data_IF_274347626059
#
_entry.id   IF_274347626059
#
_cell.length_a   1.000
_cell.length_b   1.000
_cell.length_c   1.000
_cell.angle_alpha   90.00
_cell.angle_beta   90.00
_cell.angle_gamma   90.00
#
_symmetry.space_group_name_H-M   'P 1'
#
loop_
_entity.id
_entity.type
_entity.pdbx_description
1 polymer ?
#
# COMPACT_ATOMS: atom_id res chain seq x y z
N UNK A 1 50.51 2.50 10.36
CA UNK A 1 49.83 1.59 9.93
C UNK A 1 48.31 2.09 9.15
N UNK A 2 47.68 1.88 7.94
CA UNK A 2 47.17 2.29 7.56
C UNK A 2 45.43 2.01 7.59
N UNK A 3 44.56 2.65 7.44
CA UNK A 3 42.78 2.36 8.09
C UNK A 3 42.71 1.37 7.11
N UNK A 4 41.82 0.09 7.32
CA UNK A 4 41.50 -0.59 6.58
C UNK A 4 40.10 -0.57 5.90
N UNK A 5 39.69 0.94 5.84
CA UNK A 5 38.56 0.66 4.95
C UNK A 5 38.95 2.34 3.60
N UNK A 6 40.45 2.11 3.40
CA UNK A 6 40.64 3.20 3.12
C UNK A 6 40.89 3.06 1.45
N UNK A 7 41.60 1.59 1.05
CA UNK A 7 42.04 1.78 -0.43
C UNK A 7 40.77 1.04 -1.53
N UNK A 8 39.68 0.98 -1.17
CA UNK A 8 38.84 0.05 -1.58
C UNK A 8 38.27 1.74 -3.13
N UNK A 9 37.95 2.82 -2.26
CA UNK A 9 37.07 3.83 -2.45
C UNK A 9 38.09 4.63 -3.59
N UNK A 10 39.72 4.66 -3.14
CA UNK A 10 40.67 5.47 -3.93
C UNK A 10 40.62 4.56 -5.57
N UNK A 11 41.05 2.98 -5.59
CA UNK A 11 41.26 2.45 -6.69
C UNK A 11 40.02 2.05 -8.01
N UNK A 12 38.62 2.71 -7.20
CA UNK A 12 37.22 2.41 -8.27
C UNK A 12 37.30 3.72 -9.11
N UNK A 13 38.04 4.89 -8.48
CA UNK A 13 38.16 6.04 -9.10
C UNK A 13 39.33 6.17 -9.98
N UNK A 14 39.89 5.61 -10.38
CA UNK A 14 41.21 4.88 -11.20
C UNK A 14 41.08 4.73 -13.01
N UNK A 15 39.59 4.00 -12.97
CA UNK A 15 38.95 4.04 -14.17
C UNK A 15 37.82 5.34 -14.91
N UNK A 16 38.12 6.36 -13.90
CA UNK A 16 37.03 7.34 -14.73
C UNK A 16 38.36 8.28 -15.32
N UNK A 17 38.81 8.02 -16.62
CA UNK A 17 39.06 8.68 -17.70
C UNK A 17 39.06 10.49 -17.28
N UNK A 18 40.37 11.14 -17.54
CA UNK A 18 40.30 12.36 -17.14
C UNK A 18 39.36 13.03 -18.10
N UNK A 19 38.17 13.85 -17.58
CA UNK A 19 37.86 14.93 -18.24
C UNK A 19 39.06 15.66 -18.86
N UNK A 20 39.42 15.56 -20.27
CA UNK A 20 40.04 16.23 -20.81
C UNK A 20 39.12 16.89 -21.86
N UNK A 21 38.64 17.91 -20.98
CA UNK A 21 37.78 19.15 -21.33
C UNK A 21 39.31 20.15 -22.26
N UNK A 22 39.13 19.69 -23.56
CA UNK A 22 40.04 20.34 -24.45
C UNK A 22 38.96 20.43 -26.38
N UNK A 23 38.87 19.25 -26.15
CA UNK A 23 38.48 18.90 -27.46
C UNK A 23 36.90 18.68 -27.81
N UNK A 24 36.14 18.59 -27.14
CA UNK A 24 34.43 18.57 -27.75
C UNK A 24 33.40 19.31 -27.47
N UNK A 25 33.49 20.26 -28.35
CA UNK A 25 32.52 21.44 -28.74
C UNK A 25 31.31 20.76 -28.35
N UNK A 26 30.36 20.88 -26.92
CA UNK A 26 28.89 20.36 -26.50
C UNK A 26 28.06 21.49 -27.08
N UNK A 27 27.69 20.91 -27.93
CA UNK A 27 26.30 21.59 -28.62
C UNK A 27 25.25 21.52 -27.72
N UNK A 28 24.17 22.44 -27.22
CA UNK A 28 23.65 22.18 -26.23
C UNK A 28 22.52 21.42 -26.87
N UNK A 29 21.79 19.74 -26.11
CA UNK A 29 20.82 19.42 -26.87
C UNK A 29 21.67 17.70 -27.69
N UNK A 30 22.96 17.46 -27.73
CA UNK A 30 23.43 16.42 -28.34
C UNK A 30 23.65 15.46 -27.19
N UNK A 31 22.75 14.29 -26.90
CA UNK A 31 23.71 13.22 -25.81
C UNK A 31 24.54 12.37 -26.51
N UNK A 32 25.90 12.55 -25.76
CA UNK A 32 26.52 11.65 -26.67
C UNK A 32 26.29 9.97 -26.94
N UNK A 33 26.81 9.55 -27.61
CA UNK A 33 26.52 8.15 -27.47
C UNK A 33 26.98 7.02 -26.66
N UNK A 34 27.99 7.33 -25.75
CA UNK A 34 28.83 7.41 -24.50
C UNK A 34 27.60 7.75 -23.29
N UNK A 35 27.16 8.51 -23.12
CA UNK A 35 26.02 8.63 -22.18
C UNK A 35 24.80 8.57 -22.47
N UNK A 36 24.38 8.19 -23.51
CA UNK A 36 23.16 6.69 -24.04
C UNK A 36 23.67 5.64 -23.61
N UNK A 37 24.77 5.03 -23.60
CA UNK A 37 24.95 3.72 -23.06
C UNK A 37 25.28 3.63 -21.46
N UNK A 38 25.67 5.05 -20.86
CA UNK A 38 25.29 4.84 -19.47
C UNK A 38 24.01 5.18 -19.27
N UNK A 39 23.39 5.90 -19.74
CA UNK A 39 22.05 5.70 -19.02
C UNK A 39 21.00 4.27 -19.09
N UNK A 40 21.34 3.80 -20.71
CA UNK A 40 20.91 2.54 -20.58
C UNK A 40 21.55 1.81 -19.60
N UNK A 41 22.65 1.60 -19.66
CA UNK A 41 23.02 0.62 -18.05
C UNK A 41 22.58 1.39 -16.71
N UNK A 42 22.55 2.52 -16.67
CA UNK A 42 21.55 2.58 -15.21
C UNK A 42 19.67 2.38 -15.24
N UNK A 43 19.76 2.18 -16.88
CA UNK A 43 18.23 2.08 -16.47
C UNK A 43 17.77 0.34 -16.46
N UNK A 44 19.12 -0.27 -16.38
CA UNK A 44 19.38 -1.87 -16.66
C UNK A 44 19.91 -2.24 -14.95
N UNK A 45 20.28 -0.92 -14.04
CA UNK A 45 20.79 -1.20 -13.09
C UNK A 45 19.34 -1.17 -12.29
N UNK A 46 18.81 0.01 -12.91
CA UNK A 46 17.10 0.07 -11.91
C UNK A 46 16.02 -0.85 -12.67
N UNK A 47 16.70 -1.71 -13.23
CA UNK A 47 16.02 -2.87 -13.61
C UNK A 47 15.72 -4.10 -12.85
N UNK A 48 14.36 -3.87 -11.71
CA UNK A 48 14.78 -4.48 -10.69
C UNK A 48 14.15 -6.33 -11.36
N UNK A 49 15.34 -6.72 -11.61
CA UNK A 49 15.47 -8.22 -12.07
C UNK A 49 14.82 -9.27 -10.83
N UNK A 50 14.18 -9.46 -11.10
CA UNK A 50 13.26 -10.46 -10.35
C UNK A 50 13.89 -10.87 -8.61
N UNK A 51 13.92 -9.53 -7.97
CA UNK A 51 14.11 -9.46 -6.65
C UNK A 51 12.59 -10.57 -6.29
N UNK A 52 12.85 -11.15 -5.55
CA UNK A 52 11.53 -12.55 -5.23
C UNK A 52 10.34 -11.56 -4.89
N UNK A 53 9.46 -11.62 -5.79
CA UNK A 53 7.87 -10.65 -5.46
C UNK A 53 7.12 -11.00 -4.07
N UNK A 54 8.02 -11.73 -2.81
CA UNK A 54 7.20 -11.97 -1.46
C UNK A 54 7.48 -10.69 -1.24
N UNK A 55 8.49 -9.49 -1.31
CA UNK A 55 8.53 -8.37 -0.01
C UNK A 55 9.15 -7.21 -1.68
N UNK A 56 8.37 -6.36 -1.42
CA UNK A 56 9.45 -5.29 -1.67
C UNK A 56 9.13 -3.82 -0.65
N UNK A 57 9.85 -3.64 0.04
CA UNK A 57 10.40 -2.70 1.14
C UNK A 57 10.53 -1.17 0.39
N UNK A 58 9.38 -0.37 0.04
CA UNK A 58 9.59 0.82 -1.27
C UNK A 58 9.54 2.14 0.10
N UNK A 59 11.10 2.13 0.55
CA UNK A 59 11.78 2.70 1.76
C UNK A 59 11.96 4.66 0.86
N UNK A 60 11.21 4.48 0.09
CA UNK A 60 12.00 6.09 -0.57
C UNK A 60 10.93 7.37 -1.05
N UNK A 61 9.55 6.58 -0.58
CA UNK A 61 8.58 7.77 -0.97
C UNK A 61 8.15 8.30 0.63
N UNK A 62 8.40 9.67 0.41
CA UNK A 62 8.36 10.26 1.79
C UNK A 62 6.91 10.89 2.07
N UNK A 63 5.56 10.09 1.83
CA UNK A 63 4.58 10.57 1.56
C UNK A 63 3.54 9.70 2.69
N UNK A 64 3.02 10.49 3.06
CA UNK A 64 2.13 9.24 4.63
C UNK A 64 1.21 8.61 3.82
N UNK A 65 0.81 8.98 2.34
CA UNK A 65 -0.35 8.31 1.66
C UNK A 65 0.59 7.68 0.75
N UNK A 66 1.46 7.26 0.44
CA UNK A 66 2.70 6.64 -0.40
C UNK A 66 1.88 5.25 -0.19
N UNK A 67 2.16 4.28 0.58
CA UNK A 67 1.35 3.15 0.38
C UNK A 67 -0.24 3.02 -0.13
N UNK A 68 -0.77 4.01 0.41
CA UNK A 68 -2.19 3.40 -0.37
C UNK A 68 -2.31 4.02 -1.94
N UNK A 69 -1.42 4.54 -2.21
CA UNK A 69 -1.59 4.97 -3.51
C UNK A 69 -0.65 3.92 -3.89
N UNK A 70 0.48 3.03 -3.86
CA UNK A 70 1.18 2.34 -4.23
C UNK A 70 -0.12 0.68 -4.20
N UNK A 71 -0.84 0.46 -2.95
CA UNK A 71 -1.62 -0.44 -2.62
C UNK A 71 -2.70 -0.42 -3.94
N UNK A 72 -3.49 0.86 -3.86
CA UNK A 72 -4.28 0.95 -4.70
C UNK A 72 -3.75 0.42 -6.28
N UNK A 73 -2.64 0.99 -6.99
CA UNK A 73 -2.22 1.01 -8.26
C UNK A 73 -1.76 -0.24 -8.00
N UNK A 74 -1.32 -1.07 -7.34
CA UNK A 74 -0.89 -2.39 -7.43
C UNK A 74 -1.77 -3.60 -7.44
N UNK A 75 -2.90 -3.52 -6.70
CA UNK A 75 -4.81 -3.75 -6.74
C UNK A 75 -5.29 -3.37 -8.31
N UNK A 76 -5.35 -2.39 -8.34
CA UNK A 76 -6.28 -2.24 -9.99
C UNK A 76 -5.55 -2.58 -11.13
N UNK A 77 -4.29 -2.70 -11.27
CA UNK A 77 -3.25 -3.02 -12.61
C UNK A 77 -2.78 -4.26 -12.22
N UNK A 78 -3.62 -5.23 -13.10
CA UNK A 78 -2.88 -6.64 -13.34
C UNK A 78 -1.91 -7.22 -13.91
N UNK A 79 -0.89 -6.19 -14.47
CA UNK A 79 0.23 -6.07 -14.90
C UNK A 79 1.65 -5.89 -14.18
N UNK A 80 1.14 -5.40 -12.94
CA UNK A 80 2.00 -4.57 -12.02
C UNK A 80 3.03 -6.00 -10.84
N UNK A 81 3.82 -5.84 -10.92
CA UNK A 81 4.72 -6.83 -10.24
C UNK A 81 3.97 -6.82 -8.33
N UNK A 82 3.83 -6.40 -7.99
CA UNK A 82 3.23 -6.79 -6.61
C UNK A 82 1.69 -7.24 -6.48
N UNK A 83 1.03 -6.96 -8.03
CA UNK A 83 -0.31 -7.30 -8.06
C UNK A 83 -0.43 -8.68 -7.19
N UNK A 84 -0.51 -9.72 -7.75
CA UNK A 84 -0.83 -10.79 -6.50
C UNK A 84 -0.88 -10.96 -5.62
N UNK A 85 0.58 -10.29 -4.88
CA UNK A 85 0.68 -9.87 -3.23
C UNK A 85 -0.28 -9.24 -2.83
N UNK A 86 -0.29 -7.71 -3.08
CA UNK A 86 -1.55 -6.91 -2.88
C UNK A 86 -2.97 -7.75 -2.74
N UNK A 87 -3.08 -7.89 -4.00
CA UNK A 87 -4.71 -8.44 -4.35
C UNK A 87 -4.50 -9.91 -3.12
N UNK A 88 -3.83 -10.47 -2.51
CA UNK A 88 -4.02 -11.41 -1.52
C UNK A 88 -4.32 -11.03 -0.31
N UNK A 89 -3.16 -10.02 -0.01
CA UNK A 89 -3.35 -9.25 1.16
C UNK A 89 -4.69 -8.32 1.03
N UNK A 90 -5.18 -7.79 0.53
CA UNK A 90 -6.40 -6.63 0.09
C UNK A 90 -7.66 -7.73 0.49
N UNK A 91 -7.61 -9.37 -0.18
CA UNK A 91 -8.52 -10.59 0.45
C UNK A 91 -8.59 -11.15 1.52
N UNK A 92 -7.42 -11.17 2.10
CA UNK A 92 -6.95 -11.31 3.46
C UNK A 92 -7.60 -10.07 4.40
N UNK A 93 -7.67 -9.23 4.16
CA UNK A 93 -8.28 -7.61 5.04
C UNK A 93 -9.66 -8.31 4.69
N UNK A 94 -9.91 -8.67 4.11
CA UNK A 94 -11.31 -8.16 3.90
C UNK A 94 -12.23 -9.93 4.58
N UNK A 95 -11.53 -10.73 4.58
CA UNK A 95 -11.93 -12.06 5.19
C UNK A 95 -11.59 -11.88 6.80
N UNK A 96 -10.62 -10.95 7.02
CA UNK A 96 -10.40 -11.09 8.75
C UNK A 96 -11.61 -10.10 9.42
N UNK A 97 -11.81 -8.65 8.32
CA UNK A 97 -13.20 -8.68 8.87
C UNK A 97 -14.10 -8.87 9.06
N UNK A 98 -14.40 -9.57 7.49
CA UNK A 98 -15.77 -10.56 7.82
C UNK A 98 -16.15 -11.57 8.90
N UNK A 99 -14.43 -12.39 9.39
CA UNK A 99 -14.95 -13.40 9.80
C UNK A 99 -14.24 -12.80 11.09
N UNK A 100 -13.82 -11.73 11.60
CA UNK A 100 -14.09 -11.50 13.12
C UNK A 100 -14.63 -11.87 14.30
N UNK A 101 -16.29 -11.98 14.24
CA UNK A 101 -16.91 -12.93 15.03
C UNK A 101 -16.93 -14.52 15.28
N UNK A 102 -16.29 -14.94 14.44
CA UNK A 102 -17.11 -16.44 13.61
C UNK A 102 -15.25 -17.05 14.59
N UNK A 103 -14.28 -15.94 14.77
CA UNK A 103 -12.85 -16.37 14.38
C UNK A 103 -12.29 -15.67 16.09
N UNK A 104 -13.46 -15.10 16.43
CA UNK A 104 -13.24 -14.26 17.86
C UNK A 104 -11.97 -13.70 17.97
N UNK A 105 -11.80 -12.70 16.79
CA UNK A 105 -10.58 -12.31 16.95
C UNK A 105 -10.79 -10.73 17.44
N UNK A 106 -9.26 -10.54 17.94
CA UNK A 106 -9.44 -8.96 18.93
C UNK A 106 -8.76 -8.43 18.00
N UNK A 107 -10.40 -7.75 16.92
CA UNK A 107 -9.97 -6.79 16.10
C UNK A 107 -10.62 -5.40 16.69
N UNK A 108 -10.15 -4.35 16.16
CA UNK A 108 -10.53 -2.97 16.70
C UNK A 108 -10.20 -2.35 15.77
N UNK A 109 -11.39 -0.93 15.58
CA UNK A 109 -10.93 0.23 14.99
C UNK A 109 -10.61 1.10 15.58
N UNK A 110 -9.54 2.64 15.14
CA UNK A 110 -9.99 3.96 15.71
C UNK A 110 -9.70 4.54 14.57
N UNK A 111 -11.00 5.36 14.93
CA UNK A 111 -11.65 6.22 14.09
C UNK A 111 -10.27 7.82 14.46
N UNK A 112 -9.90 7.99 13.33
CA UNK A 112 -9.21 9.48 13.11
C UNK A 112 -9.88 10.21 12.22
N UNK A 113 -10.40 11.31 13.23
CA UNK A 113 -10.48 12.92 12.38
C UNK A 113 -9.68 13.75 11.94
N UNK A 114 -9.48 14.12 10.37
CA UNK A 114 -8.33 14.83 9.66
C UNK A 114 -9.08 16.11 9.92
N UNK A 115 -8.76 16.70 10.85
CA UNK A 115 -9.42 18.48 10.79
C UNK A 115 -8.13 19.30 11.00
N UNK A 116 -8.06 20.58 11.23
CA UNK A 116 -7.21 21.56 10.77
C UNK A 116 -6.66 21.68 12.69
N UNK A 117 -7.10 21.04 13.65
CA UNK A 117 -7.11 20.92 15.24
C UNK A 117 -5.21 21.20 15.14
N UNK A 118 -4.54 20.47 14.24
CA UNK A 118 -3.41 20.49 14.86
C UNK A 118 -2.18 20.74 13.34
N UNK A 119 -1.07 21.05 13.44
CA UNK A 119 -0.33 21.17 12.32
C UNK A 119 -0.21 20.12 12.17
N UNK A 120 0.16 18.42 12.05
CA UNK A 120 0.26 17.44 12.05
C UNK A 120 -0.59 16.96 10.88
N UNK A 121 -2.15 17.07 11.49
CA UNK A 121 -3.08 16.99 10.92
C UNK A 121 -3.62 17.79 9.98
N UNK A 122 -2.85 19.26 9.58
CA UNK A 122 -3.27 20.23 8.57
C UNK A 122 -2.49 19.67 7.56
N UNK A 123 -0.93 19.04 7.45
CA UNK A 123 -0.49 18.71 7.06
C UNK A 123 -0.95 17.49 6.09
N UNK A 124 -1.41 16.41 6.46
CA UNK A 124 -1.97 14.94 6.42
C UNK A 124 -3.26 15.50 5.44
N UNK A 125 -3.72 16.47 5.61
CA UNK A 125 -4.91 16.96 5.10
C UNK A 125 -4.69 17.53 3.74
N UNK A 126 -3.63 17.79 3.72
CA UNK A 126 -2.97 19.13 2.09
C UNK A 126 -2.22 17.53 1.35
N UNK A 127 -1.84 17.21 1.95
CA UNK A 127 -1.26 15.64 1.02
C UNK A 127 -2.53 14.80 0.77
N UNK A 128 -3.67 14.82 0.81
CA UNK A 128 -4.84 13.96 0.62
C UNK A 128 -5.15 13.35 -1.00
N UNK A 129 -5.22 12.22 -1.59
CA UNK A 129 -4.80 12.16 -2.87
C UNK A 129 -6.52 13.11 -3.06
N UNK A 130 -6.56 13.37 -4.55
CA UNK A 130 -6.96 14.14 -5.15
C UNK A 130 -8.59 13.49 -5.73
N UNK A 131 -8.10 11.74 -6.07
CA UNK A 131 -8.93 11.17 -6.98
C UNK A 131 -9.57 10.14 -6.06
N UNK A 132 -10.89 10.34 -5.89
CA UNK A 132 -11.89 8.97 -5.09
C UNK A 132 -12.55 8.65 -5.84
N UNK A 133 -12.67 6.98 -5.42
CA UNK A 133 -14.25 6.31 -6.25
C UNK A 133 -15.24 6.48 -5.80
N UNK A 134 -15.51 7.44 -4.94
CA UNK A 134 -16.63 8.18 -4.44
C UNK A 134 -16.51 9.72 -3.91
N UNK A 135 -17.05 10.79 -4.63
CA UNK A 135 -17.24 12.10 -4.61
C UNK A 135 -17.54 12.35 -2.76
N UNK A 136 -18.39 11.21 -2.88
CA UNK A 136 -19.87 11.80 -1.19
C UNK A 136 -18.81 10.81 -0.20
N UNK A 137 -17.64 10.36 -0.30
CA UNK A 137 -16.58 9.43 0.67
C UNK A 137 -15.87 10.36 1.58
N UNK A 138 -16.33 11.02 2.64
CA UNK A 138 -15.70 11.37 3.40
C UNK A 138 -14.08 11.58 3.59
N UNK A 139 -13.08 12.44 3.14
CA UNK A 139 -11.66 11.90 3.24
C UNK A 139 -10.93 12.37 4.17
N UNK A 140 -11.63 12.72 5.10
CA UNK A 140 -11.58 13.40 6.22
C UNK A 140 -11.32 12.21 7.48
N UNK A 141 -12.30 11.03 7.12
CA UNK A 141 -12.00 10.20 8.46
C UNK A 141 -11.76 8.98 7.69
N UNK A 142 -10.13 8.81 8.82
CA UNK A 142 -9.63 7.30 8.41
C UNK A 142 -10.26 6.67 9.57
N UNK A 143 -10.50 5.42 9.53
CA UNK A 143 -10.07 4.44 10.37
C UNK A 143 -9.18 3.15 10.26
N UNK A 144 -8.51 3.40 11.49
CA UNK A 144 -7.60 2.45 11.63
C UNK A 144 -7.37 1.00 12.41
N UNK A 145 -7.38 0.20 11.69
CA UNK A 145 -7.56 -1.83 11.96
C UNK A 145 -6.27 -1.90 12.77
N UNK A 146 -6.38 -2.39 13.97
CA UNK A 146 -5.16 -3.27 15.05
C UNK A 146 -6.36 -4.40 15.17
N UNK A 147 -5.31 -5.54 15.07
CA UNK A 147 -5.46 -6.76 15.60
C UNK A 147 -4.91 -6.80 17.23
N UNK A 148 -5.06 -7.44 17.66
CA UNK A 148 -4.11 -7.46 19.12
C UNK A 148 -3.66 -5.75 19.29
N UNK A 149 -4.41 -4.83 19.43
CA UNK A 149 -4.10 -3.31 19.48
C UNK A 149 -2.46 -3.41 18.60
N UNK A 150 -2.08 -3.82 17.18
CA UNK A 150 -1.22 -3.43 16.66
C UNK A 150 -1.89 -3.23 15.40
N UNK A 151 -1.72 -2.15 14.67
CA UNK A 151 -2.18 -1.67 13.58
C UNK A 151 -1.63 -2.82 12.35
N UNK A 152 -3.09 -2.86 11.43
CA UNK A 152 -3.00 -4.50 10.24
C UNK A 152 -3.30 -4.09 8.96
N UNK A 153 -3.64 -2.30 9.13
CA UNK A 153 -4.25 -1.89 7.66
C UNK A 153 -4.85 -0.43 8.47
N UNK A 154 -5.76 0.54 7.29
CA UNK A 154 -6.63 1.46 7.40
C UNK A 154 -8.20 1.38 6.24
N UNK A 155 -8.69 2.00 6.40
CA UNK A 155 -9.48 2.32 5.73
C UNK A 155 -8.98 2.83 4.23
N UNK A 156 -9.55 2.78 2.93
CA UNK A 156 -9.13 3.48 1.89
C UNK A 156 -9.94 3.67 1.28
N UNK A 157 -10.07 5.09 0.42
CA UNK A 157 -11.07 5.39 -0.36
C UNK A 157 -11.20 4.80 -1.12
N UNK A 158 -10.40 4.15 -2.33
CA UNK A 158 -11.15 3.56 -3.70
C UNK A 158 -10.65 2.10 -3.41
N UNK A 159 -10.16 1.54 -2.49
CA UNK A 159 -10.03 0.07 -2.26
C UNK A 159 -10.85 -0.42 -0.49
N UNK A 160 -11.53 0.55 -0.40
CA UNK A 160 -12.49 0.00 0.85
C UNK A 160 -11.12 0.18 2.36
N UNK A 161 -9.84 -0.91 1.63
CA UNK A 161 -9.21 -0.74 2.96
C UNK A 161 -7.72 -1.44 2.32
N UNK A 162 -6.95 -1.12 3.03
CA UNK A 162 -5.31 -0.97 2.33
C UNK A 162 -4.57 -1.63 3.84
N UNK A 163 -3.61 -2.43 3.70
CA UNK A 163 -2.83 -3.06 4.96
C UNK A 163 -1.77 -2.15 5.34
N UNK A 164 -1.42 -2.32 6.23
CA UNK A 164 0.26 -1.78 7.03
C UNK A 164 1.51 -2.05 5.91
N UNK A 165 2.19 -1.04 5.61
CA UNK A 165 3.87 -1.40 5.57
C UNK A 165 4.09 -2.66 5.94
N UNK A 166 4.19 -2.25 7.48
CA UNK A 166 4.44 -3.29 8.21
C UNK A 166 3.44 -3.84 9.52
N UNK A 167 3.69 -5.14 10.10
CA UNK A 167 2.77 -5.30 10.96
C UNK A 167 3.26 -7.34 10.98
N UNK A 168 2.94 -7.79 12.14
CA UNK A 168 3.33 -9.28 12.14
C UNK A 168 2.08 -10.26 12.75
N UNK A 169 1.36 -10.60 12.38
CA UNK A 169 0.57 -11.15 13.07
C UNK A 169 0.33 -12.78 13.60
N UNK A 170 0.49 -12.47 14.64
CA UNK A 170 0.95 -14.30 15.63
C UNK A 170 0.60 -15.70 14.65
N UNK A 171 1.49 -16.24 14.33
CA UNK A 171 1.49 -17.64 13.55
C UNK A 171 0.78 -18.43 14.37
N UNK A 172 -0.50 -18.96 13.34
CA UNK A 172 -1.02 -20.30 13.59
C UNK A 172 -2.39 -19.46 13.94
N UNK A 173 -2.46 -18.63 14.25
CA UNK A 173 -3.78 -17.45 14.96
C UNK A 173 -4.79 -18.05 13.35
N UNK A 174 -4.24 -17.65 12.50
CA UNK A 174 -5.30 -17.66 10.91
C UNK A 174 -4.45 -18.46 10.23
N UNK A 175 -5.45 -18.59 9.09
CA UNK A 175 -4.61 -20.10 8.07
C UNK A 175 -4.17 -19.23 7.03
N UNK A 176 -4.87 -17.67 7.08
CA UNK A 176 -4.18 -16.57 5.50
C UNK A 176 -3.45 -16.25 6.38
N UNK A 177 -2.23 -16.01 7.34
CA UNK A 177 -1.33 -15.44 7.43
C UNK A 177 0.12 -16.68 7.37
N UNK A 178 1.60 -15.63 6.35
CA UNK A 178 2.82 -16.20 6.56
C UNK A 178 2.98 -16.97 7.87
N UNK A 179 3.10 -18.78 7.71
CA UNK A 179 3.83 -18.84 8.76
C UNK A 179 5.55 -18.57 9.16
N UNK A 180 6.38 -17.64 8.40
CA UNK A 180 7.31 -17.45 8.13
C UNK A 180 7.58 -15.85 8.56
N UNK A 181 6.92 -15.04 8.12
CA UNK A 181 6.87 -13.55 8.16
C UNK A 181 5.84 -13.13 8.83
N UNK A 182 4.25 -13.61 8.65
CA UNK A 182 3.61 -13.35 10.12
C UNK A 182 2.74 -12.19 9.06
N UNK A 183 2.81 -12.17 7.59
CA UNK A 183 1.92 -11.03 7.17
C UNK A 183 0.64 -11.43 6.31
N UNK A 184 -0.29 -11.37 5.43
CA UNK A 184 -1.51 -11.46 5.07
C UNK A 184 -1.51 -12.46 3.51
N UNK A 185 -1.50 -13.30 3.58
CA UNK A 185 -1.59 -13.89 2.03
C UNK A 185 -3.07 -14.66 1.66
N UNK A 186 -2.90 -14.53 0.46
CA UNK A 186 -4.27 -15.02 -0.37
C UNK A 186 -4.63 -15.55 0.44
N UNK A 187 -6.29 -15.75 1.01
CA UNK A 187 -7.26 -16.21 1.77
C UNK A 187 -7.83 -17.55 1.03
N UNK A 188 -7.93 -17.05 -0.45
CA UNK A 188 -8.87 -18.35 -1.89
C UNK A 188 -8.57 -19.80 -0.96
N UNK A 189 -7.90 -20.04 -1.07
CA UNK A 189 -7.58 -21.67 -0.46
C UNK A 189 -7.02 -21.73 1.26
N UNK A 190 -7.11 -21.06 1.90
CA UNK A 190 -6.68 -20.91 2.89
C UNK A 190 -8.45 -21.09 4.34
N UNK A 191 -9.32 -20.55 3.34
CA UNK A 191 -10.63 -20.85 3.85
C UNK A 191 -11.40 -21.94 4.10
N UNK A 192 -11.41 -22.28 4.96
CA UNK A 192 -12.89 -23.62 5.03
C UNK A 192 -14.47 -23.52 3.92
N UNK A 193 -15.32 -24.39 4.05
CA UNK A 193 -16.60 -24.07 3.54
C UNK A 193 -17.16 -23.38 3.84
N UNK A 194 -17.39 -23.24 5.39
CA UNK A 194 -18.16 -22.54 6.34
C UNK A 194 -17.59 -20.94 6.13
N UNK A 195 -16.53 -20.86 6.01
CA UNK A 195 -15.77 -19.82 6.12
C UNK A 195 -15.94 -18.36 4.58
N UNK A 196 -15.95 -19.35 3.82
CA UNK A 196 -16.33 -19.16 2.49
C UNK A 196 -17.59 -18.82 2.53
N UNK A 197 -18.58 -19.48 3.07
CA UNK A 197 -20.13 -19.06 2.60
C UNK A 197 -20.35 -17.63 3.49
N UNK A 198 -19.69 -17.58 4.67
CA UNK A 198 -19.72 -16.31 5.57
C UNK A 198 -19.25 -15.13 4.98
N UNK A 199 -17.71 -15.32 4.50
CA UNK A 199 -17.86 -14.56 3.76
C UNK A 199 -18.58 -13.94 2.30
N UNK A 200 -18.46 -14.90 1.72
CA UNK A 200 -19.82 -14.30 0.52
C UNK A 200 -20.92 -13.62 1.12
N UNK A 201 -21.85 -14.36 2.28
CA UNK A 201 -22.67 -13.76 2.61
C UNK A 201 -22.18 -12.18 3.03
N UNK A 202 -21.58 -11.92 3.75
CA UNK A 202 -20.72 -10.71 4.03
C UNK A 202 -20.58 -9.74 2.96
N UNK A 203 -19.70 -9.93 1.62
CA UNK A 203 -19.63 -9.41 0.59
C UNK A 203 -20.73 -9.31 -0.04
N UNK A 204 -21.32 -9.76 -0.27
CA UNK A 204 -22.99 -9.59 -0.59
C UNK A 204 -23.56 -8.16 0.13
N UNK A 205 -23.68 -8.49 1.38
CA UNK A 205 -24.45 -7.30 2.14
C UNK A 205 -23.81 -6.00 2.01
N UNK A 206 -21.87 -6.11 2.26
CA UNK A 206 -21.64 -4.69 1.64
C UNK A 206 -21.70 -4.20 0.43
N UNK A 207 -21.75 -5.34 -0.11
CA UNK A 207 -21.89 -4.81 -2.10
C UNK A 207 -23.22 -4.20 -2.15
N UNK A 208 -24.50 -4.66 -1.43
CA UNK A 208 -25.57 -4.11 -1.64
C UNK A 208 -25.94 -3.00 -0.70
N UNK A 209 -25.49 -2.91 0.30
CA UNK A 209 -24.74 -1.35 1.19
C UNK A 209 -23.93 -0.42 0.39
N UNK A 210 -23.05 -0.92 -0.45
CA UNK A 210 -22.48 0.72 -0.65
C UNK A 210 -23.48 0.97 -2.23
N UNK A 211 -23.88 0.18 -2.71
CA UNK A 211 -24.74 0.45 -3.76
C UNK A 211 -26.37 1.38 -3.22
N UNK A 212 -26.51 0.80 -2.53
CA UNK A 212 -28.04 1.61 -1.90
C UNK A 212 -27.45 2.94 -1.13
N UNK A 213 -25.95 3.42 -0.91
CA UNK A 213 -25.78 4.50 -0.83
C UNK A 213 -25.12 5.63 -1.85
N UNK A 214 -25.22 5.14 -2.56
CA UNK A 214 -24.68 5.30 -4.02
C UNK A 214 -25.95 5.53 -5.03
N UNK A 215 -27.13 5.04 -4.72
CA UNK A 215 -28.37 5.38 -5.54
C UNK A 215 -29.49 6.04 -4.90
N UNK A 216 -29.57 6.24 -3.07
CA UNK A 216 -30.73 7.04 -2.56
C UNK A 216 -29.85 8.07 -1.50
N UNK A 217 -30.65 9.28 -2.11
CA UNK A 217 -30.22 10.71 -1.23
C UNK A 217 -29.95 12.08 -2.46
N UNK A 218 -30.07 12.51 -3.61
CA UNK A 218 -30.10 13.73 -4.19
C UNK A 218 -31.49 14.32 -3.65
N UNK A 219 -31.81 14.31 -2.42
CA UNK A 219 -33.34 15.37 -1.75
C UNK A 219 -33.30 15.03 -0.26
N UNK A 220 -32.64 16.25 0.28
CA UNK A 220 -32.69 17.25 1.68
C UNK A 220 -33.54 16.27 2.69
N UNK A 221 -32.65 15.77 3.49
CA UNK A 221 -33.22 15.45 4.65
C UNK A 221 -32.02 14.64 5.11
N UNK A 222 -31.08 15.01 6.15
CA UNK A 222 -30.47 13.83 6.86
C UNK A 222 -29.18 13.52 6.52
N UNK A 223 -28.00 13.79 7.11
CA UNK A 223 -26.45 12.85 7.15
C UNK A 223 -26.91 11.65 7.36
N UNK A 224 -26.83 10.60 6.46
CA UNK A 224 -26.92 9.68 6.63
C UNK A 224 -25.63 8.80 5.85
N UNK A 225 -24.86 8.74 6.71
CA UNK A 225 -23.72 8.46 7.28
C UNK A 225 -23.63 7.30 6.28
N UNK A 226 -22.83 6.83 5.09
CA UNK A 226 -21.87 5.70 4.53
C UNK A 226 -20.73 5.39 5.73
N UNK A 227 -21.10 4.97 6.77
CA UNK A 227 -19.75 4.93 8.20
C UNK A 227 -19.58 3.53 7.91
N UNK A 228 -17.99 3.49 7.76
CA UNK A 228 -17.38 2.12 7.67
C UNK A 228 -17.21 1.55 8.88
N UNK A 229 -17.92 2.14 10.06
CA UNK A 229 -17.57 1.62 11.79
C UNK A 229 -19.26 1.01 11.22
N UNK A 230 -19.89 0.87 10.70
CA UNK A 230 -21.36 0.05 11.07
C UNK A 230 -20.82 -0.88 10.36
N UNK A 231 -19.87 -1.39 9.23
CA UNK A 231 -19.31 -2.66 8.83
C UNK A 231 -18.11 -3.58 9.48
N UNK A 232 -18.00 -2.52 10.90
CA UNK A 232 -16.77 -3.16 11.45
C UNK A 232 -16.92 -3.20 12.84
N UNK A 233 -17.90 -2.57 13.60
CA UNK A 233 -18.93 -3.04 14.65
C UNK A 233 -19.35 -4.29 14.54
#
# INVERSE_FOLDING_TARGET
MPHPLRPLLVEDNSNLYPIDDSTTTHKPGKVSSRHVKYLNNLGKRFDVDKQSPDYFEIDAIPDVWSRNIIFEMALLNSNHPLHKHIKGEWRAMLATLALKDIRRLNLTSSEIILDKSSEFKKVLLSLLPKNTLDKNTPKEIVYIFKYNNMPIGMSHWNTLVCTACEYKIEKGVLSWVDKEKGFFIDPVNELRKEEREALSVWLNNLWIEINNNVGDNFSSRGINEFSLSKVIQ
#
